data_IF_425141364245
#
_entry.id   IF_425141364245
#
_cell.length_a   1.000
_cell.length_b   1.000
_cell.length_c   1.000
_cell.angle_alpha   90.00
_cell.angle_beta   90.00
_cell.angle_gamma   90.00
#
_symmetry.space_group_name_H-M   'P 1'
#
loop_
_entity.id
_entity.type
_entity.pdbx_description
1 polymer ?
#
# COMPACT_ATOMS: atom_id res chain seq x y z
N UNK A 1 -8.21 -11.76 10.11
CA UNK A 1 -7.64 -10.71 8.56
C UNK A 1 -8.93 -10.33 8.01
N UNK A 2 -8.80 -9.16 7.58
CA UNK A 2 -9.91 -8.52 6.45
C UNK A 2 -9.73 -8.83 4.97
N UNK A 3 -10.11 -9.59 4.72
CA UNK A 3 -10.02 -10.02 3.05
C UNK A 3 -11.29 -9.64 2.18
N UNK A 4 -10.77 -8.55 1.18
CA UNK A 4 -11.51 -7.54 0.29
C UNK A 4 -12.26 -8.96 -0.47
N UNK A 5 -13.69 -8.96 -0.39
CA UNK A 5 -14.46 -10.01 -0.98
C UNK A 5 -14.90 -9.02 -2.46
N UNK A 6 -14.73 -8.17 -2.18
CA UNK A 6 -15.89 -7.32 -4.01
C UNK A 6 -14.43 -6.50 -4.63
N UNK A 7 -14.62 -6.22 -6.18
CA UNK A 7 -13.67 -5.85 -6.73
C UNK A 7 -13.37 -4.49 -5.78
N UNK A 8 -14.53 -3.51 -5.93
CA UNK A 8 -14.77 -2.49 -5.15
C UNK A 8 -14.10 -2.40 -3.99
N UNK A 9 -14.16 -3.50 -2.92
CA UNK A 9 -13.72 -3.28 -1.84
C UNK A 9 -11.77 -3.62 -1.65
N UNK A 10 -11.69 -4.08 -2.54
CA UNK A 10 -10.18 -4.87 -2.89
C UNK A 10 -9.45 -3.27 -3.34
N UNK A 11 -10.07 -2.41 -4.27
CA UNK A 11 -9.61 -1.12 -4.88
C UNK A 11 -9.19 -0.11 -3.60
N UNK A 12 -10.58 -0.12 -2.52
CA UNK A 12 -10.79 0.42 -1.14
C UNK A 12 -9.19 0.02 -0.19
N UNK A 13 -9.23 -0.67 0.13
CA UNK A 13 -7.91 -1.74 0.92
C UNK A 13 -6.47 -1.77 0.06
N UNK A 14 -6.61 -1.71 -0.77
CA UNK A 14 -4.98 -1.37 -2.11
C UNK A 14 -4.57 0.57 -1.90
N UNK A 15 -6.51 1.14 -1.73
CA UNK A 15 -5.96 2.27 -1.33
C UNK A 15 -5.63 2.99 0.00
N UNK A 16 -6.06 2.29 0.93
CA UNK A 16 -5.95 2.46 2.28
C UNK A 16 -4.57 1.76 2.49
N UNK A 17 -3.66 1.00 2.04
CA UNK A 17 -2.71 0.33 2.40
C UNK A 17 -1.88 1.13 1.77
N UNK A 18 -1.41 1.96 0.25
CA UNK A 18 -0.96 2.79 -0.10
C UNK A 18 -0.44 4.20 0.65
N UNK A 19 -1.72 4.69 1.37
CA UNK A 19 -1.44 5.55 2.08
C UNK A 19 -0.89 5.20 3.72
N UNK A 20 -1.06 4.04 4.37
CA UNK A 20 -0.73 3.98 5.52
C UNK A 20 1.10 3.42 5.02
N UNK A 21 1.42 2.82 3.90
CA UNK A 21 2.78 2.42 3.43
C UNK A 21 3.67 3.87 3.46
N UNK A 22 2.95 4.96 2.87
CA UNK A 22 3.42 6.04 3.02
C UNK A 22 4.14 6.76 3.96
N UNK A 23 3.09 7.03 4.96
CA UNK A 23 2.83 7.33 6.29
C UNK A 23 4.29 6.75 7.01
N UNK A 24 3.90 5.49 7.02
CA UNK A 24 5.05 4.67 7.61
C UNK A 24 6.84 5.60 7.23
N UNK A 25 6.81 4.75 5.92
CA UNK A 25 8.29 5.96 5.10
C UNK A 25 8.49 6.56 5.43
N UNK A 26 7.46 8.26 5.09
CA UNK A 26 7.75 9.13 5.55
C UNK A 26 8.15 9.57 7.00
N UNK A 27 7.37 8.58 7.76
CA UNK A 27 7.64 8.71 9.37
C UNK A 27 9.29 7.92 9.73
N UNK A 28 9.63 7.24 9.26
CA UNK A 28 11.00 6.24 9.34
C UNK A 28 10.77 4.96 10.18
N UNK A 29 9.66 4.35 9.85
CA UNK A 29 8.58 3.28 10.69
C UNK A 29 8.58 2.45 9.89
N UNK A 30 8.89 2.37 8.40
CA UNK A 30 9.13 1.33 7.15
C UNK A 30 10.28 1.59 6.36
N UNK A 31 11.00 0.36 5.76
CA UNK A 31 11.86 0.88 4.54
C UNK A 31 10.79 1.13 3.69
N UNK A 32 11.18 1.97 2.84
CA UNK A 32 10.38 2.17 1.19
C UNK A 32 10.67 0.72 0.42
N UNK A 33 11.90 0.21 0.80
CA UNK A 33 12.02 -1.61 0.29
C UNK A 33 10.88 -1.92 0.29
N UNK A 34 10.27 -1.81 1.39
CA UNK A 34 9.26 -3.23 1.68
C UNK A 34 7.60 -2.67 1.93
N UNK A 35 7.63 -1.69 0.97
CA UNK A 35 6.34 -0.79 0.57
C UNK A 35 6.05 -1.78 -0.54
N UNK A 36 5.28 -2.71 -0.75
CA UNK A 36 5.26 -3.07 -1.93
C UNK A 36 4.19 -2.16 -3.08
N UNK A 37 3.25 -1.57 -2.20
CA UNK A 37 2.02 -0.69 -3.06
C UNK A 37 2.74 0.43 -3.82
N UNK A 38 3.70 1.31 -2.94
CA UNK A 38 4.20 2.09 -3.01
C UNK A 38 5.45 0.96 -4.06
N UNK A 39 6.16 0.55 -4.30
CA UNK A 39 6.61 0.33 -5.57
C UNK A 39 6.13 0.14 -6.76
N UNK A 40 5.20 -0.95 -6.71
CA UNK A 40 4.41 -0.60 -7.96
C UNK A 40 3.66 0.70 -8.66
N UNK A 41 3.84 1.46 -7.77
CA UNK A 41 3.65 2.64 -8.27
C UNK A 41 4.88 3.10 -8.89
N UNK A 42 5.80 3.48 -8.28
CA UNK A 42 7.19 4.00 -8.80
C UNK A 42 7.70 2.88 -10.04
N UNK A 43 8.03 1.73 -9.65
CA UNK A 43 9.05 0.92 -10.44
C UNK A 43 8.36 -0.08 -11.51
N UNK A 44 6.44 0.20 -11.77
CA UNK A 44 5.99 -0.35 -12.89
C UNK A 44 6.86 0.45 -14.28
N UNK A 45 7.48 -0.22 -15.11
CA UNK A 45 7.56 -0.21 -16.26
C UNK A 45 6.90 -1.71 -16.77
#
# INVERSE_FOLDING_TARGET
ELIAETPEEIELFEGALRRRQLRLVLGGKMNPDDASELKALFFKA
#
